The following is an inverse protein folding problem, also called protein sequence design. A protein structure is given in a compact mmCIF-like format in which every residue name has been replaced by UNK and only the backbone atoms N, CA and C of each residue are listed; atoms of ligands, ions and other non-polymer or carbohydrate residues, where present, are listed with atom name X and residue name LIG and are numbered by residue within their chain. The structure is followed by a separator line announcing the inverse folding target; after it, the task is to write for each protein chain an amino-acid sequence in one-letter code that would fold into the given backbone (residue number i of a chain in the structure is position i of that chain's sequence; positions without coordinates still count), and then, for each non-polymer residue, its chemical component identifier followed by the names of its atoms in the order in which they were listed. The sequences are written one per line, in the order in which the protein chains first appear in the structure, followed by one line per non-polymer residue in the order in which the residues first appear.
data_IF_723971531264
#
_entry.id   IF_723971531264
#
_cell.length_a   1.000
_cell.length_b   1.000
_cell.length_c   1.000
_cell.angle_alpha   90.00
_cell.angle_beta   90.00
_cell.angle_gamma   90.00
#
_symmetry.space_group_name_H-M   'P 1'
#
loop_
_entity.id
_entity.type
_entity.pdbx_description
1 polymer ?
#
# COMPACT_ATOMS: atom_id res chain seq x y z
N UNK A 1 -22.81 -6.03 0.11
CA UNK A 1 -22.64 -5.60 1.88
C UNK A 1 -21.42 -5.12 2.27
N UNK A 2 -21.25 -3.96 2.59
CA UNK A 2 -20.19 -3.47 3.47
C UNK A 2 -19.95 -3.69 4.98
N UNK A 3 -19.86 -4.71 5.29
CA UNK A 3 -19.61 -5.16 6.73
C UNK A 3 -18.05 -5.16 6.71
N UNK A 4 -17.26 -5.41 5.87
CA UNK A 4 -15.49 -5.09 6.20
C UNK A 4 -15.32 -3.85 6.28
N UNK A 5 -15.92 -2.74 5.49
CA UNK A 5 -15.57 -1.16 6.10
C UNK A 5 -16.52 -1.34 7.10
N UNK A 6 -17.40 -1.33 7.52
CA UNK A 6 -18.25 -1.04 8.83
C UNK A 6 -17.17 -1.45 9.40
N UNK A 7 -16.69 -2.41 9.83
CA UNK A 7 -16.11 -2.83 10.90
C UNK A 7 -14.62 -2.40 11.40
N UNK A 8 -13.89 -2.28 9.89
CA UNK A 8 -12.83 -1.42 9.98
C UNK A 8 -12.89 0.35 10.70
N UNK A 9 -13.89 0.39 9.64
CA UNK A 9 -13.79 1.75 10.41
C UNK A 9 -13.88 2.23 11.70
N UNK A 10 -15.31 1.13 12.50
CA UNK A 10 -15.29 0.68 13.65
C UNK A 10 -13.74 0.68 14.64
N UNK A 11 -13.17 -0.53 13.83
CA UNK A 11 -11.67 -0.42 14.12
C UNK A 11 -10.98 0.75 14.72
N UNK A 12 -10.70 1.50 13.35
CA UNK A 12 -10.11 2.49 13.23
C UNK A 12 -10.45 3.57 14.58
N UNK A 13 -11.63 3.94 14.52
CA UNK A 13 -11.93 5.02 15.52
C UNK A 13 -11.50 4.41 16.70
N UNK A 14 -12.34 3.32 17.18
CA UNK A 14 -11.84 2.77 18.56
C UNK A 14 -10.08 2.52 19.24
N UNK A 15 -9.73 2.17 18.05
CA UNK A 15 -7.97 2.58 18.37
C UNK A 15 -7.34 3.96 18.06
N UNK A 16 -8.33 5.22 18.12
CA UNK A 16 -7.68 6.58 17.44
C UNK A 16 -6.85 6.77 16.52
N UNK A 17 -7.06 6.09 15.23
CA UNK A 17 -6.05 5.85 14.00
C UNK A 17 -7.01 6.55 13.01
N UNK A 18 -5.91 7.17 12.46
CA UNK A 18 -6.66 8.71 11.68
C UNK A 18 -6.86 7.99 10.17
N UNK A 19 -7.65 7.86 9.23
CA UNK A 19 -7.69 7.94 8.00
C UNK A 19 -8.34 8.54 7.02
N UNK A 20 -8.00 8.54 5.84
CA UNK A 20 -8.69 9.14 5.40
C UNK A 20 -9.77 8.07 4.36
N UNK A 21 -11.42 8.40 4.68
CA UNK A 21 -11.88 7.60 3.41
C UNK A 21 -12.16 8.18 2.41
N UNK A 22 -12.25 7.53 1.62
CA UNK A 22 -12.38 8.03 -0.12
C UNK A 22 -13.51 7.43 -0.20
N UNK A 23 -14.09 7.77 -1.53
CA UNK A 23 -15.26 7.91 -1.83
C UNK A 23 -15.02 6.65 -2.65
N UNK A 24 -16.12 5.42 -2.95
CA UNK A 24 -16.04 4.57 -2.92
C UNK A 24 -15.75 4.46 -5.18
N UNK A 25 -14.68 3.49 -5.26
CA UNK A 25 -14.21 3.53 -6.66
C UNK A 25 -14.92 1.88 -7.34
N UNK A 26 -15.69 1.50 -7.90
CA UNK A 26 -16.48 1.03 -8.45
C UNK A 26 -16.81 -0.21 -7.02
N UNK A 27 -15.78 -1.47 -6.74
CA UNK A 27 -16.92 -2.26 -5.70
C UNK A 27 -15.78 -1.74 -4.20
N UNK A 28 -15.21 -0.69 -4.35
CA UNK A 28 -14.42 -0.95 -3.14
C UNK A 28 -14.75 0.21 -2.35
N UNK A 29 -14.65 -0.04 -1.00
CA UNK A 29 -14.47 1.16 -0.11
C UNK A 29 -13.10 1.46 0.23
N UNK A 30 -12.43 2.48 0.27
CA UNK A 30 -11.31 3.11 0.26
C UNK A 30 -10.75 3.78 1.63
N UNK A 31 -9.82 3.10 1.85
CA UNK A 31 -8.95 3.95 2.88
C UNK A 31 -7.17 4.55 2.91
N UNK A 32 -7.07 5.69 3.28
CA UNK A 32 -5.42 6.14 2.97
C UNK A 32 -5.34 6.29 4.31
N UNK A 33 -3.71 5.66 4.47
CA UNK A 33 -2.89 5.68 5.50
C UNK A 33 -1.88 6.18 5.07
N UNK A 34 -0.82 7.04 6.09
CA UNK A 34 -1.34 8.01 7.04
C UNK A 34 -2.44 9.08 6.55
N UNK A 35 -3.39 9.37 7.27
CA UNK A 35 -4.21 10.96 6.72
C UNK A 35 -3.25 12.05 6.66
N UNK A 36 -3.96 12.40 6.05
CA UNK A 36 -3.43 14.02 4.73
C UNK A 36 -2.55 15.02 6.00
N UNK A 37 -1.85 15.86 5.65
CA UNK A 37 -1.53 16.84 6.42
C UNK A 37 -0.72 17.82 5.79
N UNK A 38 -0.83 19.12 6.10
CA UNK A 38 -0.19 20.02 5.45
C UNK A 38 1.38 20.48 6.10
N UNK A 39 1.99 20.70 5.27
CA UNK A 39 3.00 21.21 5.46
C UNK A 39 3.64 21.76 4.84
N UNK A 40 4.22 23.33 4.81
CA UNK A 40 4.60 24.71 4.12
C UNK A 40 3.77 24.51 2.93
N UNK A 41 2.30 24.73 3.35
CA UNK A 41 1.40 24.55 2.74
C UNK A 41 0.88 23.86 1.43
N UNK A 42 1.46 22.67 1.43
CA UNK A 42 1.30 21.28 0.37
C UNK A 42 0.77 20.39 1.45
N UNK A 43 -0.47 19.74 0.80
CA UNK A 43 -0.80 18.49 1.86
C UNK A 43 0.04 17.35 1.22
N UNK A 44 0.53 16.63 2.23
CA UNK A 44 1.28 15.29 2.35
C UNK A 44 1.18 14.00 2.69
N UNK A 45 1.52 13.46 2.61
CA UNK A 45 0.81 11.53 3.58
C UNK A 45 2.56 11.62 4.23
N UNK A 46 2.56 11.87 5.49
CA UNK A 46 3.77 11.69 6.28
C UNK A 46 3.77 10.72 7.50
N UNK A 47 4.66 9.37 7.39
CA UNK A 47 4.45 8.30 8.52
C UNK A 47 5.21 9.53 9.34
N UNK A 48 5.19 8.79 10.87
CA UNK A 48 6.38 9.11 11.56
C UNK A 48 7.32 9.04 11.67
N UNK A 49 8.48 9.92 11.69
CA UNK A 49 9.71 9.81 11.30
C UNK A 49 9.94 10.99 10.26
N UNK A 50 9.14 11.35 9.51
CA UNK A 50 8.96 12.04 8.45
C UNK A 50 9.53 11.64 7.37
N UNK A 51 9.09 10.24 6.52
CA UNK A 51 8.66 9.48 5.80
C UNK A 51 7.48 9.65 4.96
N UNK A 52 7.65 10.15 3.39
CA UNK A 52 6.27 10.45 3.05
C UNK A 52 6.25 8.80 2.15
N UNK A 53 5.05 8.27 2.91
CA UNK A 53 4.99 6.85 2.03
C UNK A 53 3.18 6.99 2.91
N UNK A 54 2.67 6.40 1.74
CA UNK A 54 1.26 5.95 2.09
C UNK A 54 0.82 4.54 1.74
N UNK A 55 0.02 4.26 2.42
CA UNK A 55 -0.78 2.94 1.88
C UNK A 55 -2.28 3.21 1.31
N UNK A 56 -2.74 2.10 0.37
CA UNK A 56 -4.32 2.49 0.10
C UNK A 56 -5.05 1.12 0.62
N UNK A 57 -5.93 1.35 1.72
CA UNK A 57 -6.57 -0.17 1.62
C UNK A 57 -7.93 -0.25 1.25
N UNK A 58 -8.16 -1.46 0.38
CA UNK A 58 -9.30 -1.18 -0.85
C UNK A 58 -10.19 -2.12 -0.11
N UNK A 59 -11.37 -2.23 0.35
CA UNK A 59 -12.26 -3.05 1.47
C UNK A 59 -13.17 -3.62 -0.01
N UNK A 60 -13.07 -4.24 -0.27
CA UNK A 60 -14.18 -4.71 -1.63
C UNK A 60 -15.76 -5.56 -0.78
N UNK A 61 -16.74 -3.99 -1.54
CA UNK A 61 -18.37 -3.83 -1.32
C UNK A 61 -18.81 -5.38 -0.89
N UNK A 62 -18.67 -6.76 -1.76
CA UNK A 62 -19.11 -7.89 -1.18
C UNK A 62 -18.45 -8.59 -0.35
N UNK A 63 -17.27 -7.93 0.51
CA UNK A 63 -16.71 -8.30 1.47
C UNK A 63 -15.72 -9.75 1.42
N UNK A 64 -15.46 -10.06 0.13
CA UNK A 64 -14.63 -11.30 -0.18
C UNK A 64 -13.10 -10.17 0.19
N UNK A 65 -12.34 -9.71 0.10
CA UNK A 65 -11.01 -9.30 0.15
C UNK A 65 -10.59 -8.02 0.31
N UNK A 66 -9.51 -7.87 0.21
CA UNK A 66 -8.82 -6.53 0.88
C UNK A 66 -7.80 -6.36 0.11
N UNK A 67 -7.50 -5.44 -0.40
CA UNK A 67 -6.49 -5.28 -1.21
C UNK A 67 -5.48 -3.74 -0.44
N UNK A 68 -4.25 -4.37 -0.18
CA UNK A 68 -3.52 -2.98 -0.24
C UNK A 68 -2.09 -2.91 -0.69
N UNK A 69 -2.42 -1.17 -1.11
CA UNK A 69 -1.37 -1.04 -2.14
C UNK A 69 0.12 -0.29 -1.15
N UNK A 70 1.11 -0.37 -1.44
CA UNK A 70 1.95 1.01 -1.20
C UNK A 70 2.51 1.87 -2.49
N UNK A 71 1.60 2.39 -2.88
CA UNK A 71 1.97 3.60 -4.10
C UNK A 71 3.20 4.34 -4.10
N UNK A 72 3.58 4.64 -5.27
CA UNK A 72 4.77 5.11 -5.64
C UNK A 72 6.12 5.22 -4.43
N UNK A 73 6.60 3.60 -4.57
CA UNK A 73 7.75 3.76 -3.81
C UNK A 73 8.95 4.94 -4.77
N UNK A 74 8.63 4.44 -6.03
CA UNK A 74 9.79 5.27 -6.43
C UNK A 74 9.09 5.38 -8.50
N UNK A 75 9.95 6.41 -9.11
CA UNK A 75 9.81 6.09 -10.64
C UNK A 75 11.08 5.99 -11.29
N UNK A 76 10.66 5.25 -12.00
CA UNK A 76 11.53 4.73 -13.25
C UNK A 76 12.02 5.25 -14.38
N UNK A 77 12.90 5.77 -14.78
CA UNK A 77 12.97 6.26 -16.39
C UNK A 77 12.27 6.03 -17.10
N UNK A 78 12.03 6.04 -18.42
CA UNK A 78 11.67 5.61 -19.38
C UNK A 78 12.80 4.89 -20.33
N UNK A 79 13.29 3.99 -20.01
CA UNK A 79 14.92 3.39 -20.00
C UNK A 79 14.89 1.97 -20.33
N UNK A 80 14.94 1.07 -21.26
CA UNK A 80 14.58 -0.46 -21.59
C UNK A 80 15.56 -1.03 -20.66
N UNK A 81 16.68 -1.02 -20.50
CA UNK A 81 17.82 -1.44 -19.83
C UNK A 81 18.16 -1.43 -18.23
N UNK A 82 17.38 -0.23 -17.65
CA UNK A 82 16.92 0.07 -16.47
C UNK A 82 15.84 -0.72 -16.17
N UNK A 83 14.85 -0.68 -17.04
CA UNK A 83 13.36 -1.31 -16.44
C UNK A 83 13.89 -3.27 -16.58
N UNK A 84 14.48 -3.71 -17.21
CA UNK A 84 14.80 -4.82 -17.46
C UNK A 84 15.32 -5.36 -16.26
N UNK A 85 16.64 -4.53 -15.85
CA UNK A 85 17.64 -4.57 -14.68
C UNK A 85 16.07 -4.29 -13.06
N UNK A 86 15.68 -3.60 -13.50
CA UNK A 86 14.05 -3.18 -12.03
C UNK A 86 13.75 -4.86 -12.05
N UNK A 87 12.78 -5.38 -13.33
CA UNK A 87 12.44 -6.67 -13.51
C UNK A 87 13.01 -7.74 -13.26
N UNK A 88 14.36 -8.05 -13.38
CA UNK A 88 15.09 -8.73 -12.29
C UNK A 88 14.94 -8.47 -11.17
N UNK A 89 15.26 -7.96 -10.58
CA UNK A 89 15.34 -7.40 -8.99
C UNK A 89 13.70 -7.91 -8.40
N UNK A 90 12.61 -7.26 -9.24
CA UNK A 90 11.34 -7.36 -9.07
C UNK A 90 10.57 -9.51 -8.86
N UNK A 91 11.64 -9.87 -9.75
CA UNK A 91 11.64 -11.31 -9.71
C UNK A 91 12.05 -12.12 -8.07
N UNK A 92 13.22 -11.52 -7.89
CA UNK A 92 13.85 -11.95 -6.39
C UNK A 92 12.96 -11.54 -5.90
N UNK A 93 12.55 -10.48 -5.61
CA UNK A 93 12.13 -9.85 -4.59
C UNK A 93 10.58 -10.76 -4.05
N UNK A 94 9.92 -11.01 -5.43
CA UNK A 94 8.20 -11.50 -5.65
C UNK A 94 8.52 -13.16 -5.24
N UNK A 95 9.60 -13.68 -5.45
CA UNK A 95 9.86 -15.11 -5.02
C UNK A 95 10.03 -15.00 -3.28
N UNK A 96 10.97 -13.79 -2.80
CA UNK A 96 11.47 -13.95 -1.18
C UNK A 96 9.78 -13.59 -0.30
N UNK A 97 9.58 -12.51 -0.51
CA UNK A 97 8.35 -12.21 0.39
C UNK A 97 7.30 -12.76 -0.31
N UNK A 98 5.97 -13.53 0.73
CA UNK A 98 5.39 -14.34 0.78
C UNK A 98 3.76 -13.81 -0.02
N UNK A 99 3.98 -12.60 0.82
CA UNK A 99 2.28 -11.67 1.13
C UNK A 99 2.24 -10.48 0.02
N UNK A 100 3.40 -9.94 -0.09
CA UNK A 100 3.14 -8.91 -1.51
C UNK A 100 4.17 -9.05 -2.57
N UNK A 101 4.11 -8.29 -3.48
CA UNK A 101 4.49 -7.77 -4.97
C UNK A 101 4.88 -6.91 -4.75
N UNK A 102 5.79 -6.75 -5.83
CA UNK A 102 6.38 -5.46 -6.49
C UNK A 102 6.20 -5.25 -7.96
N UNK A 103 6.06 -4.41 -8.36
CA UNK A 103 5.50 -4.22 -9.81
C UNK A 103 6.06 -2.85 -10.22
N UNK A 104 5.43 -2.34 -11.77
CA UNK A 104 5.46 -1.07 -12.09
C UNK A 104 4.90 -1.07 -13.37
N UNK A 105 4.00 -0.03 -12.75
CA UNK A 105 2.95 0.59 -13.99
C UNK A 105 3.07 2.33 -14.10
N UNK A 106 2.93 2.65 -15.72
CA UNK A 106 3.15 4.00 -16.37
C UNK A 106 4.67 4.51 -15.30
N UNK A 107 5.34 3.85 -15.52
CA UNK A 107 6.89 4.38 -14.97
C UNK A 107 6.89 4.81 -13.22
N UNK A 108 5.90 4.17 -12.62
CA UNK A 108 5.92 4.26 -11.00
C UNK A 108 5.94 2.45 -10.50
N UNK A 109 6.42 2.38 -9.64
CA UNK A 109 6.78 1.26 -8.62
C UNK A 109 6.38 1.78 -7.73
N UNK A 110 5.17 -0.15 -7.40
CA UNK A 110 4.44 0.16 -6.23
C UNK A 110 4.86 -1.27 -5.72
N UNK A 111 4.03 -1.13 -4.79
CA UNK A 111 3.44 -3.09 -4.02
C UNK A 111 2.56 -3.41 -3.72
N UNK A 112 1.64 -4.48 -3.43
CA UNK A 112 0.56 -4.45 -3.24
C UNK A 112 0.23 -5.85 -2.23
N UNK A 113 -0.61 -6.18 -1.45
CA UNK A 113 -1.26 -7.53 -0.32
C UNK A 113 -2.48 -7.78 -1.32
N UNK A 114 -2.85 -8.80 -1.04
CA UNK A 114 -4.33 -8.99 -1.60
C UNK A 114 -4.20 -10.28 -0.56
N UNK A 115 -5.58 -9.90 0.47
CA UNK A 115 -6.02 -10.50 1.63
C UNK A 115 -7.60 -11.22 1.31
N UNK A 116 -7.80 -12.32 0.99
CA UNK A 116 -8.84 -12.78 0.64
C UNK A 116 -9.71 -12.99 2.34
N UNK A 117 -10.83 -12.87 2.27
CA UNK A 117 -11.47 -12.61 4.07
C UNK A 117 -12.74 -14.00 3.23
N UNK A 118 -13.28 -14.90 4.25
CA UNK A 118 -14.32 -15.93 3.91
C UNK A 118 -14.99 -15.66 4.90
N UNK A 119 -15.64 -14.95 5.36
CA UNK A 119 -16.77 -14.27 6.69
C UNK A 119 -15.66 -14.11 8.04
N UNK A 120 -14.76 -13.99 7.87
CA UNK A 120 -13.33 -13.69 8.73
C UNK A 120 -12.81 -12.99 8.65
N UNK A 121 -13.69 -11.64 8.58
CA UNK A 121 -12.92 -10.35 8.70
C UNK A 121 -12.03 -9.85 9.84
N UNK A 122 -10.75 -9.76 9.20
CA UNK A 122 -9.87 -9.72 10.42
C UNK A 122 -9.29 -7.86 10.27
N UNK A 123 -9.47 -6.80 11.34
CA UNK A 123 -9.09 -5.40 11.05
C UNK A 123 -7.84 -5.51 11.56
N UNK A 124 -7.00 -6.19 12.84
CA UNK A 124 -5.72 -6.45 12.99
C UNK A 124 -4.91 -7.03 12.24
N UNK A 125 -5.49 -7.86 11.24
CA UNK A 125 -4.40 -8.46 10.31
C UNK A 125 -4.24 -7.35 9.27
N UNK A 126 -5.01 -6.39 8.87
CA UNK A 126 -5.20 -5.50 7.94
C UNK A 126 -3.44 -4.57 8.39
N UNK A 127 -3.69 -4.19 9.58
CA UNK A 127 -2.49 -3.50 10.43
C UNK A 127 -1.26 -4.27 10.57
N UNK A 128 -1.52 -5.45 10.53
CA UNK A 128 -0.47 -6.19 10.43
C UNK A 128 0.44 -6.19 8.98
N UNK A 129 -0.25 -6.16 7.84
CA UNK A 129 0.24 -6.37 6.98
C UNK A 129 0.91 -4.40 6.27
N UNK A 130 -0.47 -3.98 6.81
CA UNK A 130 0.37 -2.76 6.98
C UNK A 130 1.98 -2.02 7.13
N UNK A 131 2.39 -2.68 8.35
CA UNK A 131 3.39 -2.69 8.91
C UNK A 131 4.44 -3.65 8.11
N UNK A 132 3.98 -4.54 7.48
CA UNK A 132 4.71 -5.49 6.29
C UNK A 132 5.61 -4.53 4.82
N UNK A 133 4.12 -3.83 4.70
CA UNK A 133 4.43 -3.18 3.14
C UNK A 133 5.38 -1.83 3.52
N UNK A 134 4.94 -1.27 4.72
CA UNK A 134 5.84 -0.06 4.36
C UNK A 134 7.64 -0.61 5.15
N UNK A 135 7.25 -1.29 5.61
CA UNK A 135 8.84 -2.22 6.24
C UNK A 135 9.58 -2.69 4.94
N UNK A 136 8.98 -3.00 4.14
CA UNK A 136 9.30 -4.04 3.10
C UNK A 136 9.75 -2.66 1.75
N UNK A 137 9.17 -1.22 1.80
CA UNK A 137 9.07 -0.44 0.86
C UNK A 137 10.44 0.28 1.72
N UNK A 138 10.56 0.78 2.59
CA UNK A 138 11.84 1.14 3.45
C UNK A 138 13.19 -0.01 3.27
N UNK A 139 13.17 -1.43 3.62
CA UNK A 139 13.98 -2.22 3.51
C UNK A 139 14.38 -2.29 1.92
N UNK A 140 13.79 -1.93 1.18
CA UNK A 140 14.42 -2.33 -0.51
C UNK A 140 14.23 -1.60 -1.04
N UNK A 141 13.92 0.00 -0.91
CA UNK A 141 13.95 0.96 -1.38
C UNK A 141 15.76 1.62 -1.96
N UNK A 142 17.11 0.82 -1.20
CA UNK A 142 17.94 0.98 -1.72
C UNK A 142 18.12 0.26 -2.66
N UNK A 143 18.09 -0.94 -2.70
CA UNK A 143 18.17 -2.09 -4.38
C UNK A 143 17.44 -1.26 -5.10
N UNK A 144 15.96 -1.08 -4.86
CA UNK A 144 15.25 -0.59 -6.04
C UNK A 144 16.25 0.60 -6.68
N UNK A 145 16.25 1.61 -6.02
CA UNK A 145 16.94 2.77 -6.71
C UNK A 145 18.71 2.87 -7.16
N UNK A 146 19.29 1.33 -7.13
CA UNK A 146 20.54 1.27 -7.05
C UNK A 146 20.57 0.66 -8.79
N UNK A 147 18.97 0.08 -9.00
CA UNK A 147 18.78 -0.38 -10.70
C UNK A 147 18.01 0.87 -11.62
N UNK A 148 17.75 1.63 -11.19
CA UNK A 148 16.91 2.94 -11.42
C UNK A 148 17.80 4.07 -11.83
N UNK A 149 18.74 4.12 -11.44
CA UNK A 149 19.76 5.41 -11.60
C UNK A 149 20.96 5.09 -12.30
#
# INVERSE_FOLDING_TARGET
MRDNATAFEKYINDHGIHMNKGVNIEDFTIFTFPEKTIIDGVEKYVLGGGNERRAVIALRDDDTLADIFCFHIASVPNDDNKKALLYKLFNELNSTYKYLSFYEDDNVISSKICIPFNNNFDAELIFEMLAVIFQAAEQEYPRIIARIR
#
